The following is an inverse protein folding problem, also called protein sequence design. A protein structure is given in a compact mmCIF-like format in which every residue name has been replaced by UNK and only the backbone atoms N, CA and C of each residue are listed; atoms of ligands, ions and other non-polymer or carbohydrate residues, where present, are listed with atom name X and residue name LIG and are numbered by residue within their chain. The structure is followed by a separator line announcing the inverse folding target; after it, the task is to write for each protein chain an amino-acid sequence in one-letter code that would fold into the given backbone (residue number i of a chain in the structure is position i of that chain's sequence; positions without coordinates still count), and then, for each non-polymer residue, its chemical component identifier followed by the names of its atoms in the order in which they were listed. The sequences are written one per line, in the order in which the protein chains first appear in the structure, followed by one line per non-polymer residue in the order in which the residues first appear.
data_IF_704353800231
#
_entry.id   IF_704353800231
#
_cell.length_a   1.000
_cell.length_b   1.000
_cell.length_c   1.000
_cell.angle_alpha   90.00
_cell.angle_beta   90.00
_cell.angle_gamma   90.00
#
_symmetry.space_group_name_H-M   'P 1'
#
loop_
_entity.id
_entity.type
_entity.pdbx_description
1 polymer ?
#
# COMPACT_ATOMS: atom_id res chain seq x y z
N UNK A 1 70.96 -38.42 7.48
CA UNK A 1 69.85 -37.37 8.60
C UNK A 1 69.76 -36.04 7.87
N UNK A 2 69.15 -34.90 7.49
CA UNK A 2 69.35 -34.01 6.86
C UNK A 2 68.84 -32.94 7.65
N UNK A 3 69.56 -32.07 8.54
CA UNK A 3 69.37 -30.75 9.56
C UNK A 3 67.52 -29.93 8.78
N UNK A 4 67.00 -29.11 9.02
CA UNK A 4 65.94 -28.95 8.39
C UNK A 4 65.71 -27.61 9.77
N UNK A 5 66.27 -26.21 9.74
CA UNK A 5 66.22 -25.30 10.14
C UNK A 5 64.96 -24.09 10.65
N UNK A 6 64.94 -23.94 11.44
CA UNK A 6 63.83 -23.43 11.86
C UNK A 6 63.73 -21.74 11.41
N UNK A 7 62.42 -21.35 10.54
CA UNK A 7 62.53 -20.12 10.09
C UNK A 7 61.30 -19.49 10.60
N UNK A 8 61.32 -18.10 11.61
CA UNK A 8 60.07 -17.82 12.22
C UNK A 8 59.72 -16.49 11.30
N UNK A 9 57.85 -16.86 11.06
CA UNK A 9 57.01 -15.88 10.43
C UNK A 9 57.18 -14.84 11.00
N UNK A 10 57.70 -13.66 9.78
CA UNK A 10 57.26 -11.93 9.94
C UNK A 10 56.25 -11.95 10.10
N UNK A 11 55.45 -11.30 10.70
CA UNK A 11 54.13 -10.82 11.06
C UNK A 11 53.92 -9.64 10.13
N UNK A 12 53.34 -9.66 9.51
CA UNK A 12 53.07 -9.10 8.59
C UNK A 12 51.84 -7.85 8.69
N UNK A 13 51.45 -7.00 9.52
CA UNK A 13 50.75 -6.00 9.81
C UNK A 13 49.53 -5.43 8.34
N UNK A 14 49.02 -6.32 7.66
CA UNK A 14 48.22 -5.84 7.02
C UNK A 14 46.76 -5.08 7.75
N UNK A 15 46.94 -3.23 7.80
CA UNK A 15 45.82 -2.11 8.08
C UNK A 15 44.93 -2.49 6.87
N UNK A 16 43.98 -2.49 7.70
CA UNK A 16 42.77 -3.12 6.70
C UNK A 16 41.99 -1.30 6.83
N UNK A 17 42.68 -0.83 5.70
CA UNK A 17 41.76 0.51 5.50
C UNK A 17 40.16 0.64 5.64
N UNK A 18 39.29 -0.19 6.67
CA UNK A 18 37.82 0.13 6.42
C UNK A 18 37.47 1.48 6.05
N UNK A 19 37.26 1.39 5.22
CA UNK A 19 36.43 2.49 4.46
C UNK A 19 34.99 2.42 5.19
N UNK A 20 34.07 4.04 5.51
CA UNK A 20 33.03 3.67 5.61
C UNK A 20 32.09 2.49 5.29
N UNK A 21 31.71 1.45 5.32
CA UNK A 21 30.58 1.36 4.37
C UNK A 21 29.15 1.96 5.27
N UNK A 22 28.57 2.61 4.24
CA UNK A 22 27.12 3.54 3.99
C UNK A 22 26.48 1.98 4.47
N UNK A 23 25.58 1.40 5.28
CA UNK A 23 24.88 0.61 5.39
C UNK A 23 23.41 1.22 4.96
N UNK A 24 23.38 1.43 3.21
CA UNK A 24 22.18 1.20 2.78
C UNK A 24 21.02 0.53 3.62
N UNK A 25 19.83 0.87 4.15
CA UNK A 25 18.62 0.04 5.04
C UNK A 25 18.37 -0.68 3.44
N UNK A 26 18.48 -1.85 3.29
CA UNK A 26 17.57 -2.75 2.47
C UNK A 26 16.20 -2.50 2.44
N UNK A 27 15.89 -1.34 1.19
CA UNK A 27 14.37 -1.78 0.93
C UNK A 27 13.85 -2.74 0.83
N UNK A 28 13.33 -3.74 1.86
CA UNK A 28 12.35 -4.45 1.75
C UNK A 28 10.90 -4.41 1.29
N UNK A 29 10.15 -5.19 0.91
CA UNK A 29 9.15 -5.19 0.28
C UNK A 29 7.98 -6.49 0.73
N UNK A 30 7.35 -6.27 1.93
CA UNK A 30 6.24 -7.52 2.53
C UNK A 30 5.47 -7.65 1.19
N UNK A 31 5.28 -9.14 1.36
CA UNK A 31 4.47 -10.08 0.37
C UNK A 31 3.73 -11.14 1.02
N UNK A 32 2.80 -10.99 1.10
CA UNK A 32 1.99 -11.96 1.91
C UNK A 32 0.73 -12.44 0.46
N UNK A 33 0.20 -14.03 0.99
CA UNK A 33 -0.25 -14.56 0.48
C UNK A 33 -0.49 -15.99 0.54
N UNK A 34 -1.93 -16.61 -0.82
CA UNK A 34 -2.57 -17.77 -0.24
C UNK A 34 -2.19 -18.80 -1.04
N UNK A 35 -1.71 -19.44 -1.39
CA UNK A 35 -1.39 -20.97 -2.25
C UNK A 35 -2.31 -22.07 -2.43
N UNK A 36 -2.94 -22.42 -3.87
CA UNK A 36 -3.78 -23.31 -3.59
C UNK A 36 -3.25 -24.48 -4.68
N UNK A 37 -3.38 -25.31 -4.34
CA UNK A 37 -3.23 -26.51 -5.57
C UNK A 37 -4.29 -26.64 -7.02
N UNK A 38 -4.22 -27.28 -8.02
CA UNK A 38 -5.27 -27.03 -9.39
C UNK A 38 -6.35 -27.85 -8.36
N UNK A 39 -6.44 -28.43 -7.77
CA UNK A 39 -7.70 -29.36 -7.18
C UNK A 39 -8.15 -27.98 -5.94
N UNK A 40 -7.86 -27.22 -5.90
CA UNK A 40 -8.17 -26.06 -4.76
C UNK A 40 -8.00 -26.09 -3.07
N UNK A 41 -7.48 -26.99 -3.16
CA UNK A 41 -7.07 -27.10 -1.74
C UNK A 41 -5.46 -26.46 -1.26
N UNK A 42 -5.59 -26.02 -0.05
CA UNK A 42 -4.48 -25.13 0.33
C UNK A 42 -3.43 -26.09 0.35
N UNK A 43 -2.03 -25.42 0.06
CA UNK A 43 -0.93 -26.10 0.20
C UNK A 43 -0.36 -26.15 1.83
N UNK A 44 -0.36 -26.97 2.24
CA UNK A 44 0.78 -27.11 3.26
C UNK A 44 2.15 -27.75 3.43
N UNK A 45 2.91 -27.41 2.63
CA UNK A 45 4.33 -27.87 2.15
C UNK A 45 5.40 -26.66 2.51
N UNK A 46 6.76 -27.19 2.55
CA UNK A 46 7.92 -26.38 1.95
C UNK A 46 8.26 -26.33 0.50
N UNK A 47 7.94 -25.41 0.05
CA UNK A 47 8.18 -25.00 -1.51
C UNK A 47 9.60 -23.77 -1.74
N UNK A 48 10.16 -23.83 -2.87
CA UNK A 48 11.15 -22.63 -3.34
C UNK A 48 10.06 -22.25 -4.47
N UNK A 49 9.88 -20.74 -3.85
CA UNK A 49 9.49 -20.13 -4.34
C UNK A 49 10.31 -18.66 -4.85
N UNK A 50 9.88 -18.44 -6.17
CA UNK A 50 10.76 -17.25 -7.01
C UNK A 50 9.85 -16.10 -7.13
N UNK A 51 10.66 -15.07 -6.89
CA UNK A 51 9.64 -13.95 -7.02
C UNK A 51 10.86 -13.23 -7.96
N UNK A 52 9.65 -12.59 -8.79
CA UNK A 52 10.62 -11.59 -9.84
C UNK A 52 9.67 -10.74 -10.52
N UNK A 53 10.69 -9.58 -10.69
CA UNK A 53 9.90 -8.04 -11.17
C UNK A 53 10.60 -7.84 -12.44
N UNK A 54 9.01 -7.39 -13.44
CA UNK A 54 9.10 -6.53 -14.58
C UNK A 54 8.99 -5.86 -15.14
N UNK A 55 9.45 -5.23 -16.27
CA UNK A 55 9.15 -4.07 -16.30
C UNK A 55 7.88 -3.91 -17.27
N UNK A 56 7.13 -4.95 -17.83
CA UNK A 56 6.01 -5.06 -18.74
C UNK A 56 5.67 -6.78 -18.61
N UNK A 57 3.99 -6.41 -18.23
CA UNK A 57 3.17 -7.58 -17.82
C UNK A 57 3.82 -9.28 -18.45
N UNK A 58 3.99 -8.76 -20.20
CA UNK A 58 4.66 -9.98 -20.97
C UNK A 58 6.09 -9.59 -21.16
N UNK A 59 7.16 -8.86 -20.38
CA UNK A 59 8.30 -9.29 -20.61
C UNK A 59 8.85 -10.47 -20.16
N UNK A 60 9.79 -10.73 -21.14
CA UNK A 60 10.43 -12.35 -21.14
C UNK A 60 11.71 -12.14 -20.30
N UNK A 61 11.85 -11.20 -19.42
CA UNK A 61 13.54 -11.27 -18.62
C UNK A 61 13.07 -10.53 -17.57
N UNK A 62 13.45 -11.09 -16.28
CA UNK A 62 12.84 -10.24 -15.17
C UNK A 62 14.18 -9.14 -14.79
N UNK A 63 13.62 -8.00 -14.61
CA UNK A 63 14.94 -6.79 -14.11
C UNK A 63 15.54 -7.45 -12.77
N UNK A 64 14.53 -7.80 -12.05
CA UNK A 64 15.35 -8.46 -10.64
C UNK A 64 14.37 -9.61 -10.19
N UNK A 65 15.25 -10.70 -9.37
CA UNK A 65 14.82 -11.60 -8.84
C UNK A 65 15.44 -12.14 -7.71
N UNK A 66 14.79 -13.30 -6.38
CA UNK A 66 15.37 -13.83 -5.57
C UNK A 66 14.31 -15.19 -5.72
N UNK A 67 14.80 -16.08 -4.51
CA UNK A 67 14.16 -17.31 -4.26
C UNK A 67 13.89 -17.59 -2.63
N UNK A 68 13.13 -17.63 -2.01
CA UNK A 68 12.74 -18.15 -1.17
C UNK A 68 12.22 -19.64 -0.69
N UNK A 69 12.92 -20.29 0.45
CA UNK A 69 12.34 -21.32 0.36
C UNK A 69 10.82 -20.88 1.54
N UNK A 70 9.90 -21.34 1.25
CA UNK A 70 8.82 -20.67 2.26
C UNK A 70 8.10 -22.19 2.33
N UNK A 71 7.47 -22.38 3.79
CA UNK A 71 6.67 -23.39 4.57
C UNK A 71 5.17 -22.60 4.33
N UNK A 72 4.75 -22.98 3.93
CA UNK A 72 3.27 -22.76 3.93
C UNK A 72 2.55 -23.19 5.14
N UNK A 73 1.48 -22.78 5.66
CA UNK A 73 0.81 -23.05 6.67
C UNK A 73 -0.73 -22.73 5.78
N UNK A 74 -1.59 -23.62 5.68
CA UNK A 74 -2.80 -23.45 5.10
C UNK A 74 -2.82 -23.22 3.95
N UNK A 75 -1.60 -23.13 3.69
CA UNK A 75 -1.60 -22.40 2.11
C UNK A 75 -0.63 -20.82 2.10
N UNK A 76 -0.92 -20.37 3.90
CA UNK A 76 -0.93 -19.16 3.86
C UNK A 76 1.19 -18.68 3.92
N UNK A 77 1.46 -17.40 3.49
CA UNK A 77 2.78 -16.84 3.46
C UNK A 77 2.72 -15.65 3.68
N UNK A 78 3.97 -15.46 4.30
CA UNK A 78 4.93 -14.15 4.19
C UNK A 78 5.81 -13.95 4.48
N UNK A 79 6.36 -13.50 3.28
CA UNK A 79 8.28 -12.82 2.72
C UNK A 79 8.58 -11.69 2.83
N UNK A 80 9.59 -11.37 3.22
CA UNK A 80 10.20 -9.97 2.69
C UNK A 80 11.20 -9.92 1.71
N UNK A 81 10.42 -9.24 0.55
CA UNK A 81 11.58 -9.09 -1.01
C UNK A 81 12.61 -8.27 -1.01
N UNK A 82 13.99 -8.47 -1.14
CA UNK A 82 14.94 -7.61 -1.16
C UNK A 82 15.92 -7.80 0.29
N UNK A 83 15.67 -9.02 1.36
CA UNK A 83 16.48 -9.42 2.21
C UNK A 83 17.32 -10.43 1.34
N UNK A 84 16.97 -11.26 0.62
CA UNK A 84 18.14 -11.57 -0.05
C UNK A 84 18.78 -11.11 -1.32
N UNK A 85 18.20 -10.65 -2.36
CA UNK A 85 18.89 -9.49 -3.56
C UNK A 85 18.23 -8.22 -3.44
N UNK A 86 19.29 -7.01 -2.80
CA UNK A 86 18.65 -6.22 -2.21
C UNK A 86 17.82 -5.54 -3.49
N UNK A 87 16.80 -4.96 -3.41
CA UNK A 87 15.63 -4.30 -4.22
C UNK A 87 16.21 -2.48 -4.50
N UNK A 88 16.94 -2.40 -5.34
CA UNK A 88 17.87 -0.93 -5.96
C UNK A 88 17.07 0.02 -6.30
N UNK A 89 17.41 0.98 -6.37
CA UNK A 89 16.69 2.33 -7.28
C UNK A 89 16.30 2.21 -8.62
N UNK A 90 17.08 1.53 -9.46
CA UNK A 90 17.06 0.95 -10.67
C UNK A 90 15.66 -0.33 -10.91
N UNK A 91 15.42 -0.71 -9.89
CA UNK A 91 14.16 -1.48 -9.77
C UNK A 91 13.21 -0.82 -9.35
N UNK A 92 13.09 0.02 -8.56
CA UNK A 92 12.31 1.05 -8.14
C UNK A 92 12.34 1.94 -8.36
N UNK A 93 12.00 2.94 -9.69
CA UNK A 93 11.97 3.79 -10.12
C UNK A 93 11.24 5.10 -10.10
N UNK A 94 9.75 4.39 -9.62
CA UNK A 94 8.46 4.84 -9.59
C UNK A 94 7.46 4.69 -10.79
N UNK A 95 8.01 4.04 -11.97
CA UNK A 95 7.25 3.18 -12.42
C UNK A 95 6.68 2.24 -12.61
N UNK A 96 5.68 1.11 -13.40
CA UNK A 96 5.10 0.08 -12.66
C UNK A 96 5.91 -0.09 -13.25
N UNK A 97 5.44 -1.87 -12.47
CA UNK A 97 6.21 -3.16 -12.79
C UNK A 97 5.23 -4.16 -12.33
N UNK A 98 5.83 -5.37 -12.81
CA UNK A 98 5.05 -6.13 -12.60
C UNK A 98 5.71 -7.68 -11.44
N UNK A 99 4.96 -8.34 -10.71
CA UNK A 99 5.68 -9.39 -10.06
C UNK A 99 5.06 -10.46 -10.82
N UNK A 100 6.08 -11.26 -11.05
CA UNK A 100 5.73 -12.89 -11.22
C UNK A 100 6.06 -13.71 -10.05
N UNK A 101 5.45 -14.69 -9.97
CA UNK A 101 5.71 -15.75 -8.76
C UNK A 101 6.28 -17.17 -9.91
N UNK A 102 6.47 -18.18 -9.16
CA UNK A 102 6.75 -19.00 -9.82
C UNK A 102 7.32 -19.75 -8.80
N UNK A 103 6.47 -21.42 -8.37
CA UNK A 103 6.47 -22.23 -7.13
C UNK A 103 6.80 -23.41 -8.02
N UNK A 104 8.31 -24.27 -6.73
CA UNK A 104 8.53 -25.13 -7.25
C UNK A 104 9.02 -25.04 -8.92
N UNK A 105 8.65 -26.05 -9.56
CA UNK A 105 8.72 -26.59 -11.08
C UNK A 105 7.41 -26.05 -12.08
N UNK A 106 6.77 -25.72 -11.70
CA UNK A 106 5.61 -25.07 -12.12
C UNK A 106 6.05 -24.02 -12.75
N UNK A 107 5.09 -23.61 -14.16
CA UNK A 107 4.88 -22.58 -15.23
C UNK A 107 5.10 -21.27 -14.48
N UNK A 108 5.38 -20.21 -14.42
CA UNK A 108 5.29 -19.10 -13.83
C UNK A 108 3.71 -18.13 -13.94
N UNK A 109 3.47 -18.16 -12.80
CA UNK A 109 1.94 -17.90 -12.33
C UNK A 109 1.53 -16.60 -13.41
N UNK A 110 0.20 -16.79 -14.11
CA UNK A 110 0.00 -15.72 -14.95
C UNK A 110 -1.80 -15.34 -14.87
N UNK A 111 -2.40 -14.24 -14.71
CA UNK A 111 -1.29 -12.67 -15.15
C UNK A 111 -0.17 -12.45 -13.95
N UNK A 112 0.44 -11.98 -14.60
CA UNK A 112 1.70 -10.94 -13.28
C UNK A 112 1.01 -9.75 -12.55
N UNK A 113 1.21 -10.04 -11.81
CA UNK A 113 0.28 -8.80 -10.46
C UNK A 113 1.01 -7.20 -11.09
N UNK A 114 0.28 -6.00 -11.07
CA UNK A 114 1.07 -4.98 -11.03
C UNK A 114 1.30 -4.58 -9.82
N UNK A 115 2.82 -4.18 -9.63
CA UNK A 115 3.03 -3.18 -8.74
C UNK A 115 3.56 -1.89 -9.14
N UNK A 116 2.73 -1.22 -8.17
CA UNK A 116 2.61 0.34 -8.55
C UNK A 116 3.05 1.37 -7.41
N UNK A 117 3.63 2.38 -6.98
CA UNK A 117 4.27 3.16 -6.20
C UNK A 117 2.92 3.33 -5.56
N UNK A 118 1.89 3.48 -4.55
CA UNK A 118 1.54 4.05 -4.09
C UNK A 118 1.78 5.69 -4.01
N UNK A 119 0.07 6.19 -4.14
CA UNK A 119 0.10 7.59 -4.50
C UNK A 119 0.55 8.44 -3.76
N UNK A 120 1.03 7.96 -2.52
CA UNK A 120 1.50 8.75 -1.73
C UNK A 120 3.29 9.32 -1.77
N UNK A 121 4.03 8.25 -2.57
CA UNK A 121 5.12 8.62 -2.62
C UNK A 121 5.80 9.53 -3.80
N UNK A 122 4.40 10.19 -4.48
CA UNK A 122 5.18 11.08 -5.85
C UNK A 122 4.80 12.99 -5.52
N UNK A 123 4.53 12.63 -3.99
CA UNK A 123 4.09 14.07 -3.56
C UNK A 123 4.59 14.05 -1.89
N UNK A 124 5.59 14.38 -2.00
CA UNK A 124 5.94 14.78 -0.68
C UNK A 124 5.79 16.44 -0.16
N UNK A 125 4.60 16.48 0.46
CA UNK A 125 4.20 18.37 0.86
C UNK A 125 5.76 18.87 1.87
N UNK A 126 6.17 18.20 2.74
CA UNK A 126 7.89 18.58 3.21
C UNK A 126 8.78 17.37 3.60
N UNK A 127 9.55 17.85 3.94
CA UNK A 127 11.05 16.58 4.02
C UNK A 127 11.20 17.20 5.43
N UNK A 128 11.19 16.23 6.58
CA UNK A 128 11.60 16.84 8.06
C UNK A 128 12.89 15.97 8.30
N UNK A 129 14.08 16.29 8.66
CA UNK A 129 15.79 15.61 8.52
C UNK A 129 16.45 16.24 7.38
N UNK A 130 17.67 15.78 7.20
CA UNK A 130 18.34 16.06 6.31
C UNK A 130 18.04 15.14 5.12
N UNK A 131 17.70 16.01 3.25
CA UNK A 131 18.11 15.46 2.23
C UNK A 131 19.11 15.36 1.47
N UNK A 132 19.66 14.36 0.71
CA UNK A 132 20.51 14.21 -0.06
C UNK A 132 19.91 14.11 -1.81
N UNK A 133 19.64 15.01 -1.94
CA UNK A 133 18.84 15.18 -3.88
C UNK A 133 20.10 15.41 -4.32
N UNK A 134 20.01 15.06 -5.93
CA UNK A 134 21.25 14.83 -7.10
C UNK A 134 20.72 16.75 -7.27
N UNK A 135 20.06 16.80 -7.20
CA UNK A 135 19.73 18.42 -7.34
C UNK A 135 18.75 19.07 -6.47
N UNK A 136 18.20 20.30 -6.48
CA UNK A 136 17.30 21.66 -6.14
C UNK A 136 16.55 22.17 -6.85
N UNK A 137 15.05 21.90 -7.07
CA UNK A 137 14.59 23.52 -8.09
C UNK A 137 13.26 23.60 -7.42
N UNK A 138 13.47 24.68 -7.11
CA UNK A 138 11.86 25.65 -6.60
C UNK A 138 11.09 26.38 -7.65
N UNK A 139 9.57 26.21 -8.27
CA UNK A 139 8.70 26.78 -8.91
C UNK A 139 9.36 26.72 -10.24
N UNK A 140 10.25 25.94 -10.44
CA UNK A 140 10.99 25.02 -11.70
C UNK A 140 12.01 25.42 -12.20
N UNK A 141 12.58 26.86 -11.37
CA UNK A 141 13.94 27.22 -11.30
C UNK A 141 14.90 25.95 -10.51
N UNK A 142 16.37 26.11 -11.11
CA UNK A 142 17.17 24.77 -10.43
C UNK A 142 17.93 26.18 -9.26
N UNK A 143 18.05 25.64 -8.35
CA UNK A 143 18.97 26.37 -7.06
C UNK A 143 19.90 25.80 -6.54
N UNK A 144 19.88 24.59 -6.92
CA UNK A 144 21.39 23.95 -6.24
C UNK A 144 21.31 22.67 -7.38
N UNK A 145 22.77 22.99 -8.14
CA UNK A 145 22.91 21.61 -9.31
C UNK A 145 23.36 20.19 -8.84
N UNK A 146 24.11 19.27 -9.64
CA UNK A 146 24.55 18.29 -9.01
C UNK A 146 25.73 18.05 -8.54
N UNK A 147 26.73 19.12 -8.68
CA UNK A 147 27.63 19.61 -7.79
C UNK A 147 27.18 19.68 -6.29
N UNK A 148 26.44 20.34 -5.54
CA UNK A 148 25.93 20.41 -4.77
C UNK A 148 26.56 22.50 -4.70
N UNK A 149 26.48 23.07 -5.91
CA UNK A 149 26.89 24.99 -5.89
C UNK A 149 25.09 24.93 -6.31
N UNK A 150 25.03 26.25 -5.08
CA UNK A 150 24.09 26.79 -5.43
C UNK A 150 24.22 28.28 -6.77
N UNK A 151 22.87 27.89 -7.65
CA UNK A 151 23.14 28.71 -9.07
C UNK A 151 21.68 29.21 -9.47
N UNK A 152 21.19 29.35 -8.02
CA UNK A 152 19.77 29.94 -8.18
C UNK A 152 20.29 31.73 -8.70
N UNK A 153 18.59 32.78 -9.07
CA UNK A 153 19.58 33.87 -9.49
C UNK A 153 18.83 34.52 -8.23
N UNK A 154 20.20 35.45 -7.59
CA UNK A 154 20.07 36.32 -6.61
C UNK A 154 18.75 37.24 -6.71
N UNK A 155 18.00 37.23 -7.90
CA UNK A 155 17.30 38.20 -7.84
C UNK A 155 15.78 38.24 -7.89
N UNK A 156 14.82 38.47 -7.38
CA UNK A 156 13.26 38.86 -7.95
C UNK A 156 12.07 38.08 -7.15
N UNK A 157 11.87 39.71 -6.57
CA UNK A 157 10.07 39.88 -5.60
C UNK A 157 9.84 41.46 -6.22
N UNK A 158 9.75 41.56 -7.66
CA UNK A 158 9.21 42.58 -8.09
C UNK A 158 9.02 41.98 -9.90
N UNK A 159 8.04 41.62 -9.92
CA UNK A 159 7.46 41.25 -11.19
C UNK A 159 7.38 41.99 -12.16
N UNK A 160 7.64 42.72 -13.64
CA UNK A 160 7.36 43.00 -14.70
C UNK A 160 6.01 43.27 -15.03
N UNK A 161 5.81 44.66 -15.88
CA UNK A 161 4.91 45.08 -16.45
C UNK A 161 4.30 43.91 -17.42
N UNK A 162 2.48 43.94 -16.93
CA UNK A 162 2.37 42.96 -17.62
C UNK A 162 2.28 43.14 -19.25
N UNK A 163 2.04 41.92 -20.43
CA UNK A 163 2.37 42.51 -21.60
C UNK A 163 1.06 43.09 -22.49
N UNK A 164 0.92 43.93 -23.04
CA UNK A 164 -0.79 44.57 -23.70
C UNK A 164 -1.17 43.58 -24.03
N UNK A 165 -2.43 43.72 -24.25
CA UNK A 165 -3.39 42.56 -24.66
C UNK A 165 -3.30 42.82 -26.34
N UNK A 166 -3.69 41.48 -26.99
CA UNK A 166 -3.80 41.05 -28.31
C UNK A 166 -5.35 41.40 -28.44
N UNK A 167 -6.11 41.17 -30.21
CA UNK A 167 -7.16 42.05 -30.38
C UNK A 167 -8.51 41.48 -30.74
N UNK A 168 -9.44 42.30 -30.36
CA UNK A 168 -10.65 42.01 -31.97
C UNK A 168 -12.04 41.00 -31.22
N UNK A 169 -13.17 41.30 -31.14
CA UNK A 169 -14.13 40.52 -30.63
C UNK A 169 -14.33 39.61 -31.78
N UNK A 170 -14.98 38.62 -31.44
CA UNK A 170 -15.45 37.47 -31.85
C UNK A 170 -16.65 37.72 -33.16
N UNK A 171 -16.52 37.28 -34.44
CA UNK A 171 -17.18 37.06 -35.46
C UNK A 171 -18.72 35.98 -35.20
N UNK A 172 -19.79 36.66 -35.91
CA UNK A 172 -21.16 35.32 -35.08
C UNK A 172 -20.87 33.90 -35.53
N UNK A 173 -21.51 33.39 -34.96
CA UNK A 173 -22.25 31.92 -34.56
C UNK A 173 -22.68 31.17 -36.18
N UNK A 174 -22.26 29.94 -36.68
CA UNK A 174 -22.89 29.61 -37.80
C UNK A 174 -23.95 28.66 -37.16
N UNK A 175 -24.90 28.45 -38.08
CA UNK A 175 -26.11 27.45 -37.58
C UNK A 175 -25.43 25.95 -37.45
N UNK A 176 -26.30 25.25 -36.68
CA UNK A 176 -26.25 23.99 -36.13
C UNK A 176 -25.85 23.08 -37.47
N UNK A 177 -25.27 22.78 -37.76
CA UNK A 177 -25.72 20.83 -38.40
C UNK A 177 -26.87 20.19 -38.10
N UNK A 178 -26.82 19.45 -38.86
CA UNK A 178 -28.35 18.74 -38.14
C UNK A 178 -28.07 17.34 -37.84
N UNK A 179 -28.56 16.62 -36.55
CA UNK A 179 -28.09 15.51 -35.94
C UNK A 179 -27.33 14.40 -36.80
N UNK A 180 -26.69 13.39 -36.91
CA UNK A 180 -26.40 12.58 -38.11
C UNK A 180 -27.40 11.29 -36.86
N UNK A 181 -28.14 10.30 -37.46
CA UNK A 181 -28.82 9.76 -37.26
C UNK A 181 -28.42 8.37 -36.46
N UNK A 182 -28.53 8.30 -35.13
CA UNK A 182 -27.93 7.30 -33.88
C UNK A 182 -28.27 5.81 -34.64
N UNK A 183 -27.03 5.33 -34.58
CA UNK A 183 -27.21 4.00 -34.97
C UNK A 183 -27.73 3.04 -34.09
N UNK A 184 -28.02 1.50 -34.85
CA UNK A 184 -29.06 0.62 -33.95
C UNK A 184 -28.17 0.13 -32.89
N UNK A 185 -28.83 0.18 -31.61
CA UNK A 185 -27.87 -0.28 -30.67
C UNK A 185 -27.66 -1.87 -31.08
N UNK A 186 -26.32 -1.93 -30.44
CA UNK A 186 -25.73 -3.41 -29.66
C UNK A 186 -26.41 -4.48 -29.51
N UNK A 187 -26.91 -5.62 -29.92
CA UNK A 187 -27.62 -6.33 -28.72
C UNK A 187 -26.82 -6.76 -27.94
N UNK A 188 -27.68 -6.19 -26.69
CA UNK A 188 -27.30 -6.46 -25.16
C UNK A 188 -26.17 -8.01 -25.32
N UNK A 189 -25.14 -8.25 -24.57
CA UNK A 189 -24.68 -9.74 -24.73
C UNK A 189 -25.36 -10.45 -23.70
N UNK A 190 -25.95 -11.43 -24.06
CA UNK A 190 -26.54 -12.16 -22.81
C UNK A 190 -25.76 -12.03 -21.61
N UNK A 191 -26.63 -12.02 -20.33
CA UNK A 191 -25.74 -11.94 -18.97
C UNK A 191 -25.49 -13.26 -18.70
N UNK A 192 -24.21 -12.98 -18.13
CA UNK A 192 -23.75 -14.31 -17.88
C UNK A 192 -24.58 -14.92 -16.71
N UNK A 193 -24.09 -16.21 -16.63
CA UNK A 193 -24.59 -17.15 -15.51
C UNK A 193 -24.62 -16.49 -13.95
N UNK A 194 -25.77 -16.21 -13.60
CA UNK A 194 -25.72 -15.84 -11.92
C UNK A 194 -24.37 -16.51 -11.30
N UNK A 195 -23.49 -15.66 -10.87
CA UNK A 195 -22.29 -16.21 -9.92
C UNK A 195 -23.17 -17.00 -8.97
N UNK A 196 -22.52 -18.71 -8.42
CA UNK A 196 -22.87 -18.93 -7.69
C UNK A 196 -23.46 -18.22 -6.11
N UNK A 197 -24.49 -18.37 -5.71
CA UNK A 197 -25.01 -17.67 -4.23
C UNK A 197 -23.54 -18.00 -3.01
N UNK A 198 -22.99 -17.27 -3.06
CA UNK A 198 -21.46 -16.92 -2.35
C UNK A 198 -21.66 -15.62 -1.16
N UNK A 199 -22.52 -15.00 -1.72
CA UNK A 199 -22.83 -14.11 -0.27
C UNK A 199 -24.24 -14.38 0.12
N UNK A 200 -23.82 -14.51 1.47
CA UNK A 200 -25.32 -14.79 2.23
C UNK A 200 -25.96 -13.46 3.03
N UNK A 201 -25.18 -12.23 3.30
CA UNK A 201 -25.53 -10.96 3.34
C UNK A 201 -24.21 -9.98 2.85
N UNK A 202 -24.94 -8.72 2.98
CA UNK A 202 -24.28 -7.39 2.90
C UNK A 202 -25.08 -6.44 3.86
N UNK A 203 -24.02 -5.59 4.42
CA UNK A 203 -24.53 -4.67 4.99
C UNK A 203 -23.02 -3.59 4.86
N UNK A 204 -24.10 -2.59 4.47
CA UNK A 204 -23.13 -0.84 4.33
C UNK A 204 -23.58 -0.23 5.61
N UNK A 205 -22.99 0.64 6.27
CA UNK A 205 -23.34 1.93 7.34
C UNK A 205 -22.36 3.12 7.01
N UNK A 206 -23.16 4.08 6.89
CA UNK A 206 -22.05 5.28 6.83
C UNK A 206 -22.61 6.27 8.37
N UNK A 207 -21.42 6.77 8.95
CA UNK A 207 -21.72 7.97 9.90
C UNK A 207 -20.28 8.43 10.27
N UNK A 208 -20.40 9.44 11.30
CA UNK A 208 -18.97 10.17 11.88
C UNK A 208 -18.50 9.21 12.62
N UNK A 209 -19.06 8.26 13.24
CA UNK A 209 -18.48 7.55 14.39
C UNK A 209 -17.47 8.16 15.35
N UNK A 210 -16.64 7.55 15.96
CA UNK A 210 -16.28 8.38 17.28
C UNK A 210 -14.82 8.62 17.13
N UNK A 211 -14.07 9.59 17.88
CA UNK A 211 -12.94 10.42 17.63
C UNK A 211 -12.00 9.17 18.28
N UNK A 212 -10.61 9.09 18.16
CA UNK A 212 -9.86 8.29 18.81
C UNK A 212 -9.32 8.57 20.29
N UNK A 213 -9.26 7.67 21.05
CA UNK A 213 -9.39 7.64 22.42
C UNK A 213 -7.96 6.73 22.87
N UNK A 214 -7.77 6.66 24.18
CA UNK A 214 -6.54 5.66 24.82
C UNK A 214 -7.06 4.44 24.98
N UNK A 215 -8.61 4.08 25.06
CA UNK A 215 -9.08 2.98 24.97
C UNK A 215 -9.72 2.32 23.17
N UNK A 216 -9.35 0.90 23.32
CA UNK A 216 -9.93 0.63 21.95
C UNK A 216 -11.33 0.86 21.50
N UNK A 217 -11.97 1.03 20.77
CA UNK A 217 -13.65 1.39 20.01
C UNK A 217 -13.69 1.94 18.95
N UNK A 218 -14.81 1.04 18.07
CA UNK A 218 -14.93 1.39 17.13
C UNK A 218 -14.63 3.12 16.65
N UNK A 219 -14.35 3.35 15.67
CA UNK A 219 -14.08 4.90 15.67
C UNK A 219 -14.70 4.65 13.91
N UNK A 220 -15.29 3.72 13.06
CA UNK A 220 -16.16 4.03 12.13
C UNK A 220 -17.28 3.41 12.41
N UNK A 221 -18.48 4.23 12.34
CA UNK A 221 -19.38 3.50 12.33
C UNK A 221 -19.94 1.79 11.90
N UNK A 222 -20.09 1.30 12.81
CA UNK A 222 -19.75 -0.16 12.75
C UNK A 222 -21.12 -0.71 11.85
N UNK A 223 -20.89 -1.73 11.19
CA UNK A 223 -22.03 -2.88 10.54
C UNK A 223 -22.16 -3.74 11.30
N UNK A 224 -23.58 -4.50 11.53
CA UNK A 224 -24.07 -5.38 12.10
C UNK A 224 -24.03 -6.26 10.84
N UNK A 225 -23.38 -7.89 11.28
CA UNK A 225 -23.45 -9.26 10.39
C UNK A 225 -24.00 -9.87 11.30
N UNK A 226 -24.91 -10.84 10.47
CA UNK A 226 -25.24 -12.25 11.42
C UNK A 226 -24.47 -13.32 10.06
N UNK A 227 -23.68 -14.38 11.63
CA UNK A 227 -22.77 -15.06 10.87
C UNK A 227 -24.20 -16.98 11.57
N UNK A 228 -24.51 -17.49 11.02
CA UNK A 228 -25.71 -17.95 10.89
C UNK A 228 -24.77 -19.53 10.63
N UNK A 229 -23.77 -19.54 10.37
CA UNK A 229 -23.67 -20.88 9.85
C UNK A 229 -21.86 -20.93 10.39
N UNK A 230 -21.24 -21.94 10.70
CA UNK A 230 -19.88 -22.43 10.69
C UNK A 230 -18.95 -22.71 9.55
N UNK A 231 -18.37 -22.08 9.09
CA UNK A 231 -17.70 -21.98 7.68
C UNK A 231 -18.29 -20.47 7.26
N UNK A 232 -18.92 -19.52 7.70
CA UNK A 232 -19.07 -18.12 7.02
C UNK A 232 -18.06 -17.47 6.93
N UNK A 233 -17.34 -16.78 6.32
CA UNK A 233 -16.53 -15.02 6.38
C UNK A 233 -17.04 -14.31 6.21
N UNK A 234 -16.57 -13.32 7.00
CA UNK A 234 -16.81 -11.86 6.86
C UNK A 234 -16.02 -11.00 6.11
N UNK A 235 -15.79 -10.29 5.37
CA UNK A 235 -15.77 -9.66 4.50
C UNK A 235 -15.75 -8.20 4.86
N UNK A 236 -15.20 -7.80 5.37
CA UNK A 236 -14.95 -6.15 5.71
C UNK A 236 -13.84 -5.37 5.60
N UNK A 237 -14.62 -4.09 5.16
CA UNK A 237 -13.84 -2.64 4.51
C UNK A 237 -14.69 -1.45 5.38
N UNK A 238 -13.69 -0.97 5.68
CA UNK A 238 -14.24 0.21 6.32
C UNK A 238 -12.95 1.23 6.82
N UNK A 239 -13.75 2.39 6.05
CA UNK A 239 -12.70 3.71 5.56
C UNK A 239 -13.61 4.39 6.72
N UNK A 240 -12.48 5.79 7.26
CA UNK A 240 -13.24 6.94 8.06
C UNK A 240 -11.80 7.91 7.36
N UNK A 241 -12.41 8.71 7.36
CA UNK A 241 -11.97 10.41 7.22
C UNK A 241 -11.16 10.87 8.75
N UNK A 242 -9.73 10.58 8.87
CA UNK A 242 -9.32 11.00 10.28
C UNK A 242 -8.45 12.08 9.95
N UNK A 243 -8.79 13.39 10.89
CA UNK A 243 -7.76 14.58 10.75
C UNK A 243 -6.92 15.20 12.02
N UNK A 244 -6.57 15.98 11.86
CA UNK A 244 -5.89 17.06 13.15
C UNK A 244 -6.98 19.05 12.80
N UNK A 245 -7.23 19.38 13.75
CA UNK A 245 -6.69 20.81 14.13
C UNK A 245 -5.72 21.71 14.04
N UNK A 246 -5.67 22.50 14.93
CA UNK A 246 -3.91 23.64 14.70
C UNK A 246 -3.22 22.47 15.27
N UNK A 247 -3.03 21.46 16.14
CA UNK A 247 -2.90 20.68 16.77
C UNK A 247 -1.82 19.04 15.98
N UNK A 248 -0.35 19.00 15.88
CA UNK A 248 -0.66 17.88 15.07
C UNK A 248 -0.88 16.38 16.08
N UNK A 249 -1.38 15.19 15.16
CA UNK A 249 -1.38 14.25 15.95
C UNK A 249 -0.65 12.85 15.13
N UNK A 250 -0.92 11.97 16.69
CA UNK A 250 0.30 10.77 16.19
C UNK A 250 -0.04 9.38 17.45
N UNK A 251 0.67 8.36 17.09
CA UNK A 251 0.55 7.24 17.82
C UNK A 251 -0.75 6.75 18.13
N UNK A 252 -1.68 7.40 16.44
CA UNK A 252 -2.78 6.29 15.99
C UNK A 252 -2.97 4.67 15.72
N UNK A 253 -3.26 4.15 15.79
CA UNK A 253 -3.09 2.26 16.11
C UNK A 253 -4.84 2.04 15.28
N UNK A 254 -4.98 1.48 14.27
CA UNK A 254 -5.92 1.24 13.50
C UNK A 254 -6.01 -0.49 13.26
N UNK A 255 -7.38 -1.01 13.20
CA UNK A 255 -7.55 -2.56 12.64
C UNK A 255 -8.71 -2.15 12.09
N UNK A 256 -9.46 -3.23 11.68
CA UNK A 256 -10.83 -4.22 11.59
C UNK A 256 -10.83 -4.78 13.15
N UNK A 257 -12.12 -4.27 13.68
CA UNK A 257 -12.65 -5.01 14.57
C UNK A 257 -13.81 -5.63 14.46
N UNK A 258 -14.03 -6.45 15.10
CA UNK A 258 -15.39 -7.18 15.64
C UNK A 258 -15.70 -7.42 17.78
N UNK A 259 -16.78 -7.47 17.61
CA UNK A 259 -17.63 -7.18 18.71
C UNK A 259 -18.70 -7.71 18.76
N UNK A 260 -19.02 -9.33 19.46
CA UNK A 260 -19.88 -9.80 19.39
C UNK A 260 -21.21 -8.92 20.21
N UNK A 261 -22.52 -8.81 20.09
CA UNK A 261 -23.58 -8.40 20.41
C UNK A 261 -24.86 -8.48 21.58
N UNK A 262 -24.55 -10.12 21.64
CA UNK A 262 -25.36 -11.02 22.86
C UNK A 262 -24.56 -12.24 22.82
N UNK A 263 -23.79 -12.68 23.57
CA UNK A 263 -23.74 -11.82 25.20
C UNK A 263 -22.75 -10.77 24.45
N UNK A 264 -22.78 -9.25 25.28
CA UNK A 264 -21.45 -8.21 24.65
C UNK A 264 -20.46 -8.99 24.85
N UNK A 265 -19.36 -8.99 23.95
CA UNK A 265 -18.18 -9.43 23.97
C UNK A 265 -16.95 -7.89 23.93
N UNK A 266 -15.77 -8.68 23.90
CA UNK A 266 -14.43 -7.53 23.96
C UNK A 266 -14.76 -7.61 22.30
N UNK A 267 -13.94 -5.97 22.54
CA UNK A 267 -13.53 -5.59 20.70
C UNK A 267 -12.39 -6.72 20.64
N UNK A 268 -12.25 -7.45 19.58
CA UNK A 268 -11.47 -8.50 19.12
C UNK A 268 -10.37 -7.43 17.79
N UNK A 269 -9.58 -7.04 17.64
CA UNK A 269 -8.58 -6.98 16.55
C UNK A 269 -8.44 -8.00 15.05
N UNK A 270 -8.75 -7.55 14.26
CA UNK A 270 -8.47 -8.51 12.89
C UNK A 270 -7.37 -8.33 11.99
N UNK A 271 -6.68 -8.51 11.17
CA UNK A 271 -5.45 -8.35 10.66
C UNK A 271 -4.17 -7.72 11.49
N UNK A 272 -3.61 -7.07 10.39
CA UNK A 272 -2.14 -6.79 10.90
C UNK A 272 -2.25 -5.38 11.55
N UNK A 273 -3.32 -4.34 11.08
CA UNK A 273 -3.60 -2.89 11.59
C UNK A 273 -2.71 -2.04 11.05
N UNK A 274 -2.57 -1.22 10.95
CA UNK A 274 -1.72 -0.13 11.04
C UNK A 274 -1.40 0.55 12.17
N UNK A 275 -0.59 0.97 12.68
CA UNK A 275 0.59 2.03 13.73
C UNK A 275 1.45 2.70 13.67
N UNK A 276 1.21 3.56 14.95
CA UNK A 276 1.79 4.87 14.57
C UNK A 276 1.89 5.73 13.44
N UNK A 277 0.49 6.15 13.01
CA UNK A 277 -0.19 6.97 12.15
C UNK A 277 0.14 8.15 12.68
N UNK A 278 0.77 9.04 12.43
CA UNK A 278 0.66 10.55 12.34
C UNK A 278 0.25 11.50 11.28
N UNK A 279 -0.21 12.57 11.88
CA UNK A 279 -0.73 13.79 10.94
C UNK A 279 -0.20 15.00 11.00
N UNK A 280 0.45 15.93 10.66
CA UNK A 280 0.62 17.38 10.34
C UNK A 280 -1.08 17.94 11.11
N UNK A 281 -0.51 19.21 11.54
CA UNK A 281 -1.82 20.27 12.13
C UNK A 281 -2.38 20.61 10.57
N UNK A 282 -3.90 20.54 10.78
CA UNK A 282 -4.69 21.57 9.70
C UNK A 282 -5.13 19.90 8.27
N UNK A 283 -4.80 18.92 8.68
CA UNK A 283 -4.70 17.75 7.68
C UNK A 283 -5.50 16.56 8.19
N UNK A 284 -6.06 16.31 7.05
CA UNK A 284 -7.14 15.05 7.31
C UNK A 284 -6.75 14.14 5.65
N UNK A 285 -7.10 12.79 6.01
CA UNK A 285 -6.89 11.72 5.55
C UNK A 285 -7.86 10.50 5.54
N UNK A 286 -8.49 9.65 4.47
CA UNK A 286 -8.87 8.97 4.68
C UNK A 286 -8.56 7.61 4.80
N UNK A 287 -8.58 6.91 5.74
CA UNK A 287 -7.65 5.55 6.02
C UNK A 287 -9.18 4.89 6.46
N UNK A 288 -8.46 3.39 5.02
CA UNK A 288 -9.55 2.09 4.88
C UNK A 288 -8.71 1.01 4.81
N UNK A 289 -9.05 0.38 5.88
CA UNK A 289 -8.52 -1.27 6.18
C UNK A 289 -9.51 -2.22 5.68
N UNK A 290 -9.25 -3.26 5.48
CA UNK A 290 -9.98 -4.72 4.73
C UNK A 290 -9.25 -5.69 5.91
N UNK A 291 -10.29 -6.85 6.29
CA UNK A 291 -9.72 -7.97 6.97
C UNK A 291 -11.35 -8.65 6.53
N UNK A 292 -10.48 -10.38 6.51
CA UNK A 292 -11.63 -11.19 6.47
C UNK A 292 -11.41 -11.99 7.56
N UNK A 293 -12.61 -12.11 8.19
CA UNK A 293 -13.13 -12.96 9.90
C UNK A 293 -13.87 -13.85 9.96
N UNK A 294 -13.18 -14.55 10.32
CA UNK A 294 -13.90 -16.48 10.84
C UNK A 294 -14.35 -16.11 12.12
N UNK A 295 -15.37 -15.73 12.45
CA UNK A 295 -16.20 -15.87 13.74
C UNK A 295 -17.56 -16.90 14.00
N UNK A 296 -17.58 -17.40 14.91
CA UNK A 296 -18.64 -18.58 15.42
C UNK A 296 -20.07 -18.02 15.35
N UNK A 297 -21.12 -18.74 14.93
CA UNK A 297 -22.32 -18.05 14.69
C UNK A 297 -22.86 -17.13 15.64
N UNK A 298 -23.18 -16.23 15.66
CA UNK A 298 -23.99 -15.11 16.21
C UNK A 298 -24.35 -13.38 15.74
N UNK A 299 -24.19 -12.78 16.37
CA UNK A 299 -24.31 -11.27 15.33
C UNK A 299 -23.17 -10.33 16.29
N UNK A 300 -22.49 -9.91 14.93
CA UNK A 300 -21.15 -8.98 15.20
C UNK A 300 -21.51 -7.47 14.85
N UNK A 301 -21.17 -6.71 15.73
CA UNK A 301 -20.59 -5.17 14.77
C UNK A 301 -19.43 -5.67 14.45
N UNK A 302 -18.91 -5.29 13.25
CA UNK A 302 -17.76 -4.84 12.67
C UNK A 302 -17.60 -3.77 12.28
N UNK A 303 -16.33 -3.11 11.95
CA UNK A 303 -15.83 -2.20 11.18
C UNK A 303 -14.50 -1.86 11.65
N UNK A 304 -13.93 -0.27 11.68
CA UNK A 304 -13.10 0.31 11.57
C UNK A 304 -12.61 0.88 13.00
N UNK A 305 -11.72 0.48 14.45
CA UNK A 305 -11.22 0.58 15.23
C UNK A 305 -9.95 0.93 15.17
N UNK A 306 -9.76 1.36 16.90
CA UNK A 306 -8.72 1.91 17.09
C UNK A 306 -8.12 2.40 18.34
N UNK A 307 -6.99 3.01 18.77
CA UNK A 307 -6.87 4.23 19.89
C UNK A 307 -5.86 4.84 19.43
N UNK A 308 -6.03 5.87 20.60
CA UNK A 308 -4.49 6.65 20.30
C UNK A 308 -4.19 7.23 21.89
N UNK A 309 -2.78 7.54 22.21
CA UNK A 309 -3.00 8.71 23.77
C UNK A 309 -2.79 9.92 22.75
N UNK A 310 -2.89 10.18 21.70
CA UNK A 310 -3.02 11.61 21.43
C UNK A 310 -3.93 11.87 21.49
N UNK A 311 -4.67 12.98 21.95
CA UNK A 311 -5.89 13.66 21.98
C UNK A 311 -6.50 14.46 20.75
N UNK A 312 -5.43 14.99 19.84
CA UNK A 312 -5.10 16.04 18.54
C UNK A 312 -5.70 15.38 17.53
N UNK A 313 -6.40 13.96 17.43
CA UNK A 313 -7.47 13.51 16.26
C UNK A 313 -8.35 14.12 16.23
N UNK A 314 -9.21 15.38 16.08
CA UNK A 314 -9.76 15.88 16.39
C UNK A 314 -10.83 16.48 15.43
N UNK A 315 -10.46 16.35 14.10
CA UNK A 315 -11.05 16.99 12.84
C UNK A 315 -11.52 15.48 12.02
N UNK A 316 -11.99 14.83 12.28
CA UNK A 316 -12.78 13.30 11.89
C UNK A 316 -14.07 13.37 11.19
N UNK A 317 -14.09 12.93 10.12
CA UNK A 317 -15.44 13.02 9.55
C UNK A 317 -15.72 11.34 9.21
N UNK A 318 -16.82 11.70 8.38
CA UNK A 318 -17.81 10.60 7.83
C UNK A 318 -16.64 9.31 8.11
N UNK A 319 -17.30 8.27 7.79
CA UNK A 319 -17.04 6.49 8.06
C UNK A 319 -17.52 6.06 6.93
N UNK A 320 -17.70 4.82 6.56
CA UNK A 320 -18.41 4.14 6.00
C UNK A 320 -17.83 2.48 6.20
N UNK A 321 -18.61 2.03 6.33
CA UNK A 321 -18.02 0.16 6.82
C UNK A 321 -19.22 -0.84 5.66
N UNK A 322 -18.21 -1.23 5.11
CA UNK A 322 -19.00 -2.42 4.08
C UNK A 322 -18.69 -4.25 4.89
N UNK A 323 -19.61 -4.87 5.33
CA UNK A 323 -19.28 -5.78 5.52
C UNK A 323 -20.19 -7.22 4.81
N UNK A 324 -19.70 -7.98 3.80
CA UNK A 324 -19.80 -9.52 3.05
C UNK A 324 -19.56 -10.19 3.91
N UNK A 325 -21.03 -11.26 4.46
CA UNK A 325 -21.15 -12.53 5.01
C UNK A 325 -20.98 -13.10 3.82
N UNK A 326 -20.07 -13.92 3.23
CA UNK A 326 -19.84 -15.19 2.17
C UNK A 326 -20.17 -16.49 3.10
N UNK A 327 -20.58 -17.58 1.87
CA UNK A 327 -20.38 -18.96 2.20
C UNK A 327 -18.87 -18.89 1.93
N UNK A 328 -18.54 -20.19 2.59
CA UNK A 328 -16.69 -20.73 1.88
C UNK A 328 -17.10 -21.70 0.77
#
# INVERSE_FOLDING_TARGET
MKARTINAPVLAVVTALAGPAAAAVPVTITHQGRLFDAAGQPIDDTLDVVFALYDAVDAPVPIWSEVHTITFDHGYFSVDLGEVAPVDKPVLDGAARYLGITVGNDPEMVPRARVASVPYALQASNVSGDITPNSISVGGQLVIDSSGLWVGQPVGLKGDAGPSGPPGPAGPMGPAGPPGAAGPPGEQGAAGPPGPPGVVSSTSVSGAGLDPRPTLQFLAAPATVSVTALGQRIVVMSNKALGTDETPADQLLLWICSQQIAPLGELTRAGTGVYSLQLPANTSISMGLNAVLSLPPGQYNVGLCGNSVSPFWTNNDYSYTSAVVTME
#
